data_IF_464256306552
#
_entry.id   IF_464256306552
#
_cell.length_a   1.000
_cell.length_b   1.000
_cell.length_c   1.000
_cell.angle_alpha   90.00
_cell.angle_beta   90.00
_cell.angle_gamma   90.00
#
_symmetry.space_group_name_H-M   'P 1'
#
loop_
_entity.id
_entity.type
_entity.pdbx_description
1 polymer ?
#
# COMPACT_ATOMS: atom_id res chain seq x y z
N UNK A 1 -16.37 20.44 34.77
CA UNK A 1 -16.43 19.20 34.57
C UNK A 1 -16.31 19.15 33.23
N UNK A 2 -16.37 19.79 32.16
CA UNK A 2 -16.75 19.84 30.57
C UNK A 2 -14.55 20.15 30.10
N UNK A 3 -13.85 20.58 31.32
CA UNK A 3 -12.34 20.50 30.32
C UNK A 3 -11.72 19.31 31.17
N UNK A 4 -12.15 18.56 31.23
CA UNK A 4 -11.85 17.07 31.43
C UNK A 4 -12.45 15.82 30.79
N UNK A 5 -13.92 16.41 30.21
CA UNK A 5 -14.38 15.47 29.44
C UNK A 5 -13.58 16.04 27.39
N UNK A 6 -13.54 16.97 27.39
CA UNK A 6 -12.94 17.58 26.25
C UNK A 6 -11.02 16.84 26.16
N UNK A 7 -10.37 17.12 27.38
CA UNK A 7 -9.40 16.74 27.34
C UNK A 7 -9.14 14.77 27.26
N UNK A 8 -9.55 13.79 27.70
CA UNK A 8 -9.78 12.91 27.38
C UNK A 8 -10.20 12.26 26.22
N UNK A 9 -11.16 13.16 25.66
CA UNK A 9 -11.37 12.87 24.17
C UNK A 9 -10.54 13.20 23.26
N UNK A 10 -9.56 14.23 23.46
CA UNK A 10 -8.28 14.68 22.84
C UNK A 10 -7.40 13.77 22.70
N UNK A 11 -6.79 13.50 23.95
CA UNK A 11 -5.85 12.37 24.02
C UNK A 11 -6.26 10.49 23.52
N UNK A 12 -7.41 10.46 23.68
CA UNK A 12 -8.03 9.30 23.14
C UNK A 12 -7.69 8.95 21.53
N UNK A 13 -8.04 10.70 20.82
CA UNK A 13 -7.80 10.57 18.95
C UNK A 13 -6.31 10.54 19.10
N UNK A 14 -5.72 11.48 19.78
CA UNK A 14 -4.31 11.74 19.95
C UNK A 14 -3.56 10.07 19.82
N UNK A 15 -3.69 9.69 20.62
CA UNK A 15 -3.40 8.11 20.69
C UNK A 15 -3.68 7.17 19.37
N UNK A 16 -4.67 7.19 19.06
CA UNK A 16 -5.58 6.34 17.56
C UNK A 16 -4.44 6.84 16.80
N UNK A 17 -4.57 8.09 16.50
CA UNK A 17 -3.45 8.88 14.92
C UNK A 17 -2.25 8.29 15.41
N UNK A 18 -1.32 7.89 16.69
CA UNK A 18 -0.18 7.78 16.76
C UNK A 18 0.04 6.06 16.59
N UNK A 19 -0.79 5.49 16.64
CA UNK A 19 -1.08 3.59 16.32
C UNK A 19 -1.39 3.42 14.99
N UNK A 20 -2.21 4.68 14.61
CA UNK A 20 -2.04 4.33 13.21
C UNK A 20 -0.70 4.73 12.36
N UNK A 21 -0.41 5.77 12.68
CA UNK A 21 1.03 5.93 12.12
C UNK A 21 2.28 5.43 12.48
N UNK A 22 2.31 4.10 13.49
CA UNK A 22 3.03 3.03 13.84
C UNK A 22 3.05 1.86 12.68
N UNK A 23 1.97 2.45 12.19
CA UNK A 23 1.78 1.00 10.79
C UNK A 23 3.04 1.23 9.65
N UNK A 24 3.81 1.88 9.76
CA UNK A 24 5.28 2.39 8.97
C UNK A 24 5.70 0.97 8.54
N UNK A 25 5.90 0.37 7.92
CA UNK A 25 6.38 -1.15 7.47
C UNK A 25 8.04 -1.07 7.05
N UNK A 26 8.13 -1.39 8.60
CA UNK A 26 9.53 -1.81 8.73
C UNK A 26 10.31 -2.45 8.13
N UNK A 27 9.93 -2.94 7.26
CA UNK A 27 10.60 -3.98 5.94
C UNK A 27 10.70 -2.97 4.70
N UNK A 28 9.92 -1.96 5.01
CA UNK A 28 10.31 -0.98 3.85
C UNK A 28 11.57 0.16 4.07
N UNK A 29 11.95 0.24 5.03
CA UNK A 29 12.57 1.03 5.97
C UNK A 29 14.14 0.76 5.42
N UNK A 30 14.97 1.28 5.17
CA UNK A 30 16.45 0.95 4.31
C UNK A 30 16.61 -0.07 3.06
N UNK A 31 15.24 -0.29 2.37
CA UNK A 31 14.92 -1.14 0.97
C UNK A 31 16.38 -0.18 0.33
N UNK A 32 17.19 -1.01 -0.10
CA UNK A 32 18.12 -0.61 -1.30
C UNK A 32 17.57 -0.49 -2.80
N UNK A 33 16.46 0.64 -3.31
CA UNK A 33 16.13 1.01 -4.32
C UNK A 33 17.14 1.01 -5.56
N UNK A 34 19.07 0.68 -4.77
CA UNK A 34 19.83 0.65 -5.90
C UNK A 34 19.40 -0.97 -7.09
N UNK A 35 18.59 -0.83 -7.76
CA UNK A 35 18.35 -1.52 -9.11
C UNK A 35 19.26 -0.48 -9.87
N UNK A 36 19.92 -1.48 -10.72
CA UNK A 36 20.70 -0.56 -11.63
C UNK A 36 19.93 -0.50 -12.92
N UNK A 37 20.23 0.14 -13.67
CA UNK A 37 19.17 0.72 -14.97
C UNK A 37 19.23 -0.30 -15.71
N UNK A 38 17.29 -0.71 -15.64
CA UNK A 38 16.96 -1.86 -16.39
C UNK A 38 16.45 -2.87 -15.51
N UNK A 39 17.19 -3.00 -13.81
CA UNK A 39 16.78 -4.18 -13.45
C UNK A 39 15.46 -4.16 -12.80
N UNK A 40 14.99 -5.19 -12.57
CA UNK A 40 13.56 -5.59 -11.79
C UNK A 40 14.36 -5.97 -10.43
N UNK A 41 14.25 -5.32 -9.72
CA UNK A 41 14.57 -6.73 -8.43
C UNK A 41 13.25 -7.39 -7.81
N UNK A 42 12.27 -7.65 -8.58
CA UNK A 42 11.04 -8.11 -7.84
C UNK A 42 11.47 -9.65 -8.18
N UNK A 43 9.85 -10.53 -7.99
CA UNK A 43 9.55 -11.63 -8.22
C UNK A 43 9.70 -11.81 -10.05
N UNK A 44 10.46 -12.92 -10.44
CA UNK A 44 9.71 -13.13 -11.59
C UNK A 44 8.69 -13.00 -11.99
N UNK A 45 8.49 -12.68 -13.28
CA UNK A 45 6.74 -12.92 -13.65
C UNK A 45 6.61 -14.19 -13.54
N UNK A 46 4.82 -14.29 -13.55
CA UNK A 46 4.23 -15.29 -13.04
C UNK A 46 3.55 -15.20 -14.80
N UNK A 47 3.62 -16.32 -15.09
CA UNK A 47 2.89 -16.88 -16.05
C UNK A 47 1.48 -16.79 -16.14
N UNK A 48 0.45 -16.01 -16.81
CA UNK A 48 -0.91 -15.78 -16.66
C UNK A 48 -0.94 -17.49 -17.59
N UNK A 49 -2.24 -17.82 -16.74
CA UNK A 49 -3.28 -18.76 -17.42
C UNK A 49 -3.43 -18.34 -18.56
N UNK A 50 -4.02 -19.21 -19.60
CA UNK A 50 -5.08 -19.06 -20.66
C UNK A 50 -6.36 -17.76 -20.91
N UNK A 51 -7.44 -18.66 -19.57
CA UNK A 51 -8.31 -17.90 -18.87
C UNK A 51 -8.25 -16.62 -18.43
N UNK A 52 -6.77 -16.60 -17.93
CA UNK A 52 -6.63 -14.74 -17.17
C UNK A 52 -6.26 -13.70 -18.28
N UNK A 53 -5.54 -14.75 -19.31
CA UNK A 53 -5.05 -13.97 -20.46
C UNK A 53 -6.71 -13.39 -21.27
N UNK A 54 -7.12 -14.35 -21.82
CA UNK A 54 -8.74 -13.63 -22.55
C UNK A 54 -9.15 -12.79 -21.64
N UNK A 55 -9.32 -13.10 -20.47
CA UNK A 55 -10.21 -12.04 -19.82
C UNK A 55 -9.52 -10.62 -19.23
N UNK A 56 -8.05 -10.61 -19.53
CA UNK A 56 -7.50 -9.46 -19.93
C UNK A 56 -7.78 -8.83 -20.71
N UNK A 57 -7.78 -9.71 -22.15
CA UNK A 57 -8.03 -9.11 -23.57
C UNK A 57 -8.97 -8.53 -23.68
N UNK A 58 -10.16 -8.96 -23.01
CA UNK A 58 -12.03 -8.88 -23.16
C UNK A 58 -11.85 -6.91 -22.14
N UNK A 59 -11.28 -7.47 -21.04
CA UNK A 59 -10.89 -5.61 -20.51
C UNK A 59 -10.50 -4.60 -21.40
N UNK A 60 -9.41 -4.86 -22.18
CA UNK A 60 -8.75 -3.93 -22.97
C UNK A 60 -9.71 -3.28 -24.06
N UNK A 61 -10.56 -4.35 -24.53
CA UNK A 61 -11.88 -3.58 -25.43
C UNK A 61 -12.48 -2.69 -24.72
N UNK A 62 -12.75 -2.61 -23.93
CA UNK A 62 -13.70 -1.45 -23.29
C UNK A 62 -12.85 -0.46 -22.80
N UNK A 63 -11.27 -0.56 -22.56
CA UNK A 63 -10.19 0.65 -21.98
C UNK A 63 -9.71 1.74 -22.98
N UNK A 64 -10.33 0.72 -24.52
CA UNK A 64 -9.91 1.90 -25.53
C UNK A 64 -10.64 3.46 -25.58
N UNK A 65 -9.58 4.44 -25.88
CA UNK A 65 -9.72 5.91 -26.15
C UNK A 65 -10.16 6.37 -27.84
#
# INVERSE_FOLDING_TARGET
MEHGIRFRYLSTLCFIVLVALCGCRESEQGRRLDTGKGTYAGAPDQQLSAEAREALGRRAEYQRF
#
